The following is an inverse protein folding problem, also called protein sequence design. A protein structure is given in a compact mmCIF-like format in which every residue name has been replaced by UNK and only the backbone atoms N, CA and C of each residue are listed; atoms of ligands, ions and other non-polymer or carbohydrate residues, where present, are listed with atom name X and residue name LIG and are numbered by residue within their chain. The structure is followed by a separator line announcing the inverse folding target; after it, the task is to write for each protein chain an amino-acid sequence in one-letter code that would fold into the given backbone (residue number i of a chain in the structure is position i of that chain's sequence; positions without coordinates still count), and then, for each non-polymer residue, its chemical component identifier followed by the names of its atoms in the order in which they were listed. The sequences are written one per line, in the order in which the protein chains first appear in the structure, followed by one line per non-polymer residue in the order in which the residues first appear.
data_IF_330298113693
#
_entry.id   IF_330298113693
#
_cell.length_a   1.000
_cell.length_b   1.000
_cell.length_c   1.000
_cell.angle_alpha   90.00
_cell.angle_beta   90.00
_cell.angle_gamma   90.00
#
_symmetry.space_group_name_H-M   'P 1'
#
loop_
_entity.id
_entity.type
_entity.pdbx_description
1 polymer ?
#
# COMPACT_ATOMS: atom_id res chain seq x y z
N UNK A 1 60.73 26.18 -48.37
CA UNK A 1 61.97 25.35 -48.36
C UNK A 1 61.94 24.43 -46.88
N UNK A 2 62.21 23.28 -47.21
CA UNK A 2 62.61 22.36 -46.17
C UNK A 2 61.36 21.58 -45.29
N UNK A 3 61.31 20.32 -46.24
CA UNK A 3 60.59 19.24 -45.22
C UNK A 3 61.29 18.73 -44.10
N UNK A 4 60.26 17.99 -43.18
CA UNK A 4 60.79 16.81 -42.42
C UNK A 4 60.09 16.10 -42.05
N UNK A 5 60.19 15.04 -42.45
CA UNK A 5 59.07 13.48 -42.11
C UNK A 5 59.22 13.35 -40.13
N UNK A 6 58.45 12.95 -39.99
CA UNK A 6 58.38 11.76 -38.76
C UNK A 6 57.37 11.22 -38.52
N UNK A 7 58.07 10.09 -38.43
CA UNK A 7 57.45 8.28 -37.73
C UNK A 7 56.02 8.28 -37.39
N UNK A 8 55.76 6.89 -37.93
CA UNK A 8 53.98 6.24 -37.57
C UNK A 8 54.92 5.75 -36.29
N UNK A 9 53.76 5.64 -35.11
CA UNK A 9 54.12 4.40 -33.65
C UNK A 9 52.96 4.16 -34.10
N UNK A 10 52.79 2.30 -34.07
CA UNK A 10 51.44 2.03 -34.16
C UNK A 10 51.62 1.50 -32.59
N UNK A 11 50.34 2.12 -31.97
CA UNK A 11 49.76 2.04 -30.25
C UNK A 11 48.34 0.78 -30.73
N UNK A 12 48.83 -0.95 -30.82
CA UNK A 12 48.14 -0.94 -30.26
C UNK A 12 47.15 -1.21 -29.10
N UNK A 13 46.06 -0.30 -29.08
CA UNK A 13 45.19 -0.35 -27.72
C UNK A 13 43.91 -1.13 -28.05
N UNK A 14 44.34 -2.38 -27.16
CA UNK A 14 43.79 -3.40 -26.94
C UNK A 14 42.46 -2.55 -26.11
N UNK A 15 41.23 -2.32 -26.54
CA UNK A 15 40.05 -2.29 -26.26
C UNK A 15 39.41 -3.56 -25.54
N UNK A 16 39.51 -3.81 -24.85
CA UNK A 16 38.74 -4.75 -23.79
C UNK A 16 37.14 -4.05 -23.26
N UNK A 17 36.67 -4.36 -24.71
CA UNK A 17 34.93 -4.02 -24.16
C UNK A 17 34.39 -4.88 -23.17
N UNK A 18 34.37 -4.61 -22.03
CA UNK A 18 33.63 -5.57 -20.58
C UNK A 18 31.80 -5.06 -21.44
N UNK A 19 31.58 -6.03 -22.00
CA UNK A 19 29.54 -6.00 -22.11
C UNK A 19 29.18 -6.51 -20.92
N UNK A 20 28.70 -5.92 -20.64
CA UNK A 20 28.00 -5.98 -18.87
C UNK A 20 26.62 -6.36 -19.64
N UNK A 21 26.21 -7.64 -20.40
CA UNK A 21 25.18 -7.83 -20.15
C UNK A 21 24.34 -8.35 -19.00
N UNK A 22 23.69 -7.31 -18.24
CA UNK A 22 22.98 -7.21 -17.38
C UNK A 22 21.96 -7.69 -17.89
N UNK A 23 21.48 -9.20 -17.54
CA UNK A 23 20.47 -9.82 -17.91
C UNK A 23 19.47 -9.26 -16.75
N UNK A 24 18.44 -8.33 -17.08
CA UNK A 24 17.18 -8.35 -15.85
C UNK A 24 16.58 -9.52 -16.89
N UNK A 25 16.51 -10.29 -15.69
CA UNK A 25 15.87 -11.35 -15.79
C UNK A 25 13.71 -10.83 -15.63
N UNK A 26 13.09 -10.18 -16.38
CA UNK A 26 12.06 -9.75 -16.53
C UNK A 26 11.82 -11.41 -15.57
N UNK A 27 10.89 -11.34 -14.73
CA UNK A 27 10.19 -12.17 -13.94
C UNK A 27 9.29 -12.43 -14.73
N UNK A 28 8.97 -13.45 -15.63
CA UNK A 28 7.34 -13.23 -16.40
C UNK A 28 6.51 -14.06 -15.05
N UNK A 29 5.90 -13.35 -14.50
CA UNK A 29 4.84 -13.64 -13.37
C UNK A 29 3.27 -14.16 -14.65
N UNK A 30 3.75 -15.40 -14.58
CA UNK A 30 2.54 -16.04 -15.20
C UNK A 30 1.39 -15.85 -14.43
N UNK A 31 0.55 -14.71 -14.86
CA UNK A 31 -1.08 -14.64 -14.31
C UNK A 31 -1.48 -15.51 -14.79
N UNK A 32 -2.06 -16.75 -14.77
CA UNK A 32 -2.73 -17.47 -15.24
C UNK A 32 -4.12 -16.71 -15.51
N UNK A 33 -4.97 -16.46 -16.22
CA UNK A 33 -5.62 -15.37 -17.36
C UNK A 33 -6.90 -16.22 -16.43
N UNK A 34 -7.48 -16.33 -15.15
CA UNK A 34 -8.71 -17.02 -15.15
C UNK A 34 -9.88 -16.63 -16.18
N UNK A 35 -10.19 -17.13 -17.51
CA UNK A 35 -11.19 -16.68 -18.01
C UNK A 35 -12.51 -16.92 -17.11
N UNK A 36 -13.67 -15.95 -16.65
CA UNK A 36 -14.46 -16.21 -16.52
C UNK A 36 -15.52 -16.46 -17.53
N UNK A 37 -16.15 -16.98 -17.73
CA UNK A 37 -17.38 -17.43 -18.59
C UNK A 37 -18.95 -17.07 -18.55
N UNK A 38 -19.43 -15.83 -18.43
CA UNK A 38 -20.19 -15.86 -17.88
C UNK A 38 -21.85 -16.10 -18.92
N UNK A 39 -21.68 -17.52 -18.71
CA UNK A 39 -23.18 -17.98 -19.32
C UNK A 39 -24.06 -17.69 -19.02
N UNK A 40 -25.08 -17.17 -19.45
CA UNK A 40 -26.63 -17.35 -19.12
C UNK A 40 -26.96 -16.58 -17.52
N UNK A 41 -26.77 -15.73 -17.43
CA UNK A 41 -27.34 -14.72 -15.99
C UNK A 41 -29.03 -14.70 -16.35
N UNK A 42 -29.64 -15.85 -16.17
CA UNK A 42 -31.01 -15.58 -16.48
C UNK A 42 -32.02 -15.61 -15.33
N UNK A 43 -31.14 -16.14 -13.98
CA UNK A 43 -31.63 -15.97 -12.46
C UNK A 43 -30.94 -14.86 -11.48
N UNK A 44 -31.79 -14.41 -10.08
CA UNK A 44 -31.59 -14.01 -9.64
C UNK A 44 -30.76 -14.91 -8.77
N UNK A 45 -29.42 -14.06 -8.27
CA UNK A 45 -28.09 -14.50 -8.25
C UNK A 45 -28.46 -14.61 -6.23
N UNK A 46 -29.39 -15.91 -5.89
CA UNK A 46 -29.73 -16.34 -4.37
C UNK A 46 -28.56 -16.51 -3.77
N UNK A 47 -28.46 -15.18 -2.64
CA UNK A 47 -27.10 -15.66 -2.18
C UNK A 47 -27.36 -17.11 -1.24
N UNK A 48 -27.97 -17.55 -1.01
CA UNK A 48 -27.89 -19.35 -0.32
C UNK A 48 -26.92 -19.78 -0.90
N UNK A 49 -26.84 -19.75 -2.44
CA UNK A 49 -26.21 -20.17 -3.36
C UNK A 49 -24.71 -21.12 -3.50
N UNK A 50 -23.98 -19.44 -2.64
CA UNK A 50 -22.48 -19.46 -2.37
C UNK A 50 -22.36 -19.23 -0.84
N UNK A 51 -23.25 -18.75 -0.04
CA UNK A 51 -23.27 -18.62 1.81
C UNK A 51 -23.60 -19.35 2.03
N UNK A 52 -22.79 -20.00 3.13
CA UNK A 52 -23.44 -20.88 4.10
C UNK A 52 -23.85 -20.62 4.94
N UNK A 53 -23.43 -19.67 5.79
CA UNK A 53 -24.09 -18.49 6.83
C UNK A 53 -23.08 -17.78 6.49
N UNK A 54 -23.92 -16.71 7.45
CA UNK A 54 -23.63 -15.10 7.24
C UNK A 54 -23.50 -14.96 8.67
N UNK A 55 -23.23 -13.66 9.32
CA UNK A 55 -23.56 -12.86 10.83
C UNK A 55 -23.39 -11.17 10.21
N UNK A 56 -24.36 -10.82 11.25
CA UNK A 56 -24.19 -9.42 11.04
C UNK A 56 -24.23 -9.02 12.43
N UNK A 57 -22.91 -8.05 12.05
CA UNK A 57 -22.52 -7.54 13.82
C UNK A 57 -22.57 -6.08 13.53
N UNK A 58 -23.52 -5.43 14.35
CA UNK A 58 -23.50 -4.05 14.36
C UNK A 58 -22.15 -3.28 14.82
N UNK A 59 -22.12 -2.06 14.70
CA UNK A 59 -20.61 -1.73 15.03
C UNK A 59 -21.49 -0.61 15.69
N UNK A 60 -21.05 -0.09 17.01
CA UNK A 60 -21.20 0.55 18.11
C UNK A 60 -21.02 2.01 18.06
N UNK A 61 -22.33 3.13 17.63
CA UNK A 61 -22.31 4.31 18.04
C UNK A 61 -22.00 5.04 19.16
N UNK A 62 -22.15 4.67 20.03
CA UNK A 62 -22.19 4.96 21.53
C UNK A 62 -21.59 6.37 21.55
N UNK A 63 -20.30 6.56 21.33
CA UNK A 63 -19.48 8.34 21.34
C UNK A 63 -18.98 8.55 19.79
N UNK A 64 -19.22 9.44 20.18
CA UNK A 64 -18.80 10.57 18.55
C UNK A 64 -17.62 9.97 18.03
N UNK A 65 -16.22 9.27 18.53
CA UNK A 65 -15.56 9.02 17.79
C UNK A 65 -15.52 7.62 16.94
N UNK A 66 -16.97 7.10 17.66
CA UNK A 66 -17.27 5.79 17.13
C UNK A 66 -18.09 6.10 15.98
N UNK A 67 -18.38 7.35 15.52
CA UNK A 67 -19.50 7.39 14.51
C UNK A 67 -18.51 7.06 12.88
N UNK A 68 -19.34 6.40 12.12
CA UNK A 68 -18.58 6.18 10.93
C UNK A 68 -18.89 7.21 9.81
N UNK A 69 -18.42 7.87 9.08
CA UNK A 69 -19.38 8.62 8.10
C UNK A 69 -18.99 8.09 6.19
N UNK A 70 -18.06 7.25 6.25
CA UNK A 70 -18.04 6.84 4.91
C UNK A 70 -17.01 5.20 5.65
N UNK A 71 -17.21 4.20 5.45
CA UNK A 71 -16.65 3.29 5.25
C UNK A 71 -16.24 2.67 4.25
N UNK A 72 -15.33 3.82 3.77
CA UNK A 72 -13.63 3.29 2.73
C UNK A 72 -12.92 1.32 2.78
N UNK A 73 -12.64 1.16 3.71
CA UNK A 73 -12.63 0.24 3.67
C UNK A 73 -12.99 -0.73 5.27
N UNK A 74 -13.46 -2.11 5.08
CA UNK A 74 -13.08 -2.81 6.24
C UNK A 74 -12.06 -3.89 6.48
N UNK A 75 -11.15 -3.81 7.51
CA UNK A 75 -9.98 -5.29 7.65
C UNK A 75 -10.44 -5.87 8.87
N UNK A 76 -10.25 -7.41 8.57
CA UNK A 76 -10.62 -8.11 9.56
C UNK A 76 -9.50 -8.76 10.31
N UNK A 77 -9.23 -8.57 11.23
CA UNK A 77 -8.28 -9.71 12.00
C UNK A 77 -8.82 -10.89 12.73
N UNK A 78 -8.25 -11.56 13.54
CA UNK A 78 -9.16 -12.90 14.52
C UNK A 78 -9.71 -12.01 15.16
N UNK A 79 -9.53 -11.15 16.17
CA UNK A 79 -10.13 -10.60 17.13
C UNK A 79 -10.58 -9.07 17.03
N UNK A 80 -10.16 -8.49 16.17
CA UNK A 80 -10.67 -6.84 15.39
C UNK A 80 -11.25 -6.74 14.58
N UNK A 81 -12.31 -5.98 13.98
CA UNK A 81 -12.71 -4.98 13.25
C UNK A 81 -12.08 -3.66 12.98
N UNK A 82 -11.07 -3.56 11.92
CA UNK A 82 -10.93 -1.95 11.48
C UNK A 82 -11.68 -1.47 10.41
N UNK A 83 -12.49 -0.46 10.47
CA UNK A 83 -12.95 0.65 9.67
C UNK A 83 -12.21 1.75 9.37
N UNK A 84 -11.75 1.87 8.07
CA UNK A 84 -11.30 3.09 7.33
C UNK A 84 -12.30 3.69 6.67
N UNK A 85 -12.14 5.41 7.51
CA UNK A 85 -13.47 6.52 7.15
C UNK A 85 -11.95 7.37 6.67
N UNK A 86 -12.20 7.50 5.49
CA UNK A 86 -11.26 8.51 4.62
C UNK A 86 -12.07 10.23 4.84
N UNK A 87 -13.68 9.69 5.01
CA UNK A 87 -14.12 11.20 4.80
C UNK A 87 -13.81 11.85 6.24
N UNK A 88 -13.45 10.94 7.45
CA UNK A 88 -13.43 11.86 8.80
C UNK A 88 -11.83 11.79 8.90
N UNK A 89 -10.98 11.10 8.25
CA UNK A 89 -10.01 10.95 7.91
C UNK A 89 -9.69 9.96 9.28
N UNK A 90 -9.93 9.07 10.14
CA UNK A 90 -9.70 7.96 11.03
C UNK A 90 -10.01 6.92 10.84
N UNK A 91 -8.61 5.93 11.30
CA UNK A 91 -8.76 4.54 11.57
C UNK A 91 -9.63 4.48 13.17
N UNK A 92 -10.99 3.49 12.98
CA UNK A 92 -11.69 3.14 14.00
C UNK A 92 -11.58 1.39 13.98
N UNK A 93 -11.02 1.18 15.33
CA UNK A 93 -11.37 -0.18 16.03
C UNK A 93 -12.13 -0.70 16.25
N UNK A 94 -12.86 -1.64 16.59
CA UNK A 94 -14.15 -2.29 17.14
C UNK A 94 -13.65 -4.17 17.54
N UNK A 95 -14.07 -4.37 18.73
CA UNK A 95 -13.94 -5.98 18.94
C UNK A 95 -14.63 -6.48 17.84
N UNK A 96 -14.91 -8.04 17.84
CA UNK A 96 -15.67 -8.66 17.00
C UNK A 96 -17.20 -8.61 17.23
N UNK A 97 -17.80 -8.05 18.55
CA UNK A 97 -18.68 -8.03 18.49
C UNK A 97 -19.22 -6.58 18.47
N UNK A 98 -18.80 -5.76 17.98
CA UNK A 98 -18.85 -4.56 17.45
C UNK A 98 -19.02 -3.21 18.26
N UNK A 99 -18.21 -3.53 19.86
CA UNK A 99 -18.22 -2.59 20.74
C UNK A 99 -16.79 -2.16 19.97
N UNK A 100 -17.24 -0.46 20.23
CA UNK A 100 -16.06 0.23 19.73
C UNK A 100 -14.83 0.38 20.73
N UNK A 101 -13.63 0.40 20.69
CA UNK A 101 -12.40 0.27 21.20
C UNK A 101 -11.60 1.39 20.83
N UNK A 102 -11.16 1.85 19.89
CA UNK A 102 -10.38 2.62 19.60
C UNK A 102 -10.29 3.96 18.36
N UNK A 103 -9.86 5.23 18.23
CA UNK A 103 -10.20 5.47 16.79
C UNK A 103 -8.44 6.28 16.30
N UNK A 104 -8.22 6.87 15.62
CA UNK A 104 -6.84 7.71 15.64
C UNK A 104 -7.51 9.06 15.01
N UNK A 105 -8.81 9.40 15.79
CA UNK A 105 -9.40 10.79 15.26
C UNK A 105 -8.59 11.68 16.03
N UNK A 106 -7.75 11.57 17.25
CA UNK A 106 -7.15 12.40 17.75
C UNK A 106 -6.13 12.75 17.58
N UNK A 107 -5.59 11.66 16.40
CA UNK A 107 -3.95 11.68 15.98
C UNK A 107 -4.13 12.81 14.64
N UNK A 108 -5.08 13.50 14.16
CA UNK A 108 -5.68 14.29 13.08
C UNK A 108 -5.29 15.92 13.65
N UNK A 109 -3.95 16.01 13.01
CA UNK A 109 -3.46 17.45 13.19
C UNK A 109 -2.06 18.09 12.55
N UNK A 110 -1.56 18.75 12.95
CA UNK A 110 -0.30 19.17 12.42
C UNK A 110 1.44 19.20 13.34
N UNK A 111 1.26 18.16 14.29
CA UNK A 111 2.06 18.16 15.64
C UNK A 111 2.89 16.77 14.98
N UNK A 112 3.80 16.61 16.28
CA UNK A 112 4.27 15.18 16.19
C UNK A 112 3.96 14.04 16.05
N UNK A 113 3.74 13.15 15.36
CA UNK A 113 3.22 12.12 15.00
C UNK A 113 1.76 11.90 14.95
N UNK A 114 1.46 13.39 14.23
CA UNK A 114 0.15 13.26 13.77
C UNK A 114 0.07 13.43 11.91
N UNK A 115 -1.21 13.25 11.57
CA UNK A 115 -1.66 13.36 10.10
C UNK A 115 -2.67 14.34 9.56
N UNK A 116 -2.37 15.32 8.50
CA UNK A 116 -3.61 15.92 7.96
C UNK A 116 -4.75 15.08 7.45
N UNK A 117 -4.61 13.71 6.51
CA UNK A 117 -5.05 13.33 5.62
C UNK A 117 -4.74 11.44 5.88
N UNK A 118 -6.07 10.98 5.97
CA UNK A 118 -5.56 9.53 6.04
C UNK A 118 -6.15 8.86 4.36
N UNK A 119 -4.52 8.40 3.47
CA UNK A 119 -4.66 7.97 2.40
C UNK A 119 -5.48 6.45 2.15
N UNK A 120 -4.81 5.57 2.54
CA UNK A 120 -5.20 4.43 3.30
C UNK A 120 -4.67 3.54 4.28
N UNK A 121 -4.91 2.03 4.09
CA UNK A 121 -4.56 1.44 5.16
C UNK A 121 -4.20 0.02 4.75
N UNK A 122 -3.07 -0.52 4.97
CA UNK A 122 -2.07 -2.04 4.44
C UNK A 122 -2.32 -2.58 6.14
N UNK A 123 -2.55 -4.06 5.90
CA UNK A 123 -2.91 -4.55 7.23
C UNK A 123 -1.71 -6.14 7.03
N UNK A 124 -0.75 -6.27 8.05
CA UNK A 124 -0.10 -7.31 8.15
C UNK A 124 -0.62 -8.03 9.20
N UNK A 125 -1.21 -9.57 8.90
CA UNK A 125 -2.50 -9.84 9.92
C UNK A 125 -1.29 -11.04 10.62
N UNK A 126 -0.08 -12.10 10.07
CA UNK A 126 0.92 -12.18 10.61
C UNK A 126 2.11 -11.63 11.56
N UNK A 127 2.22 -10.07 10.79
CA UNK A 127 2.88 -9.28 12.20
C UNK A 127 1.96 -8.55 12.69
N UNK A 128 0.72 -8.58 12.88
CA UNK A 128 -0.41 -7.81 14.05
C UNK A 128 0.08 -6.48 13.35
N UNK A 129 0.19 -5.84 12.06
CA UNK A 129 0.57 -4.76 11.93
C UNK A 129 -0.04 -3.95 10.98
N UNK A 130 -0.66 -2.91 11.18
CA UNK A 130 -1.58 -1.46 10.30
C UNK A 130 -0.63 -0.44 9.58
N UNK A 131 -0.40 -0.20 8.41
CA UNK A 131 0.39 0.91 7.90
C UNK A 131 -0.44 1.70 7.52
N UNK A 132 -0.76 2.82 8.13
CA UNK A 132 -1.49 3.84 7.88
C UNK A 132 -0.95 4.83 6.72
N UNK A 133 -1.05 4.76 5.56
CA UNK A 133 -0.71 5.67 4.47
C UNK A 133 -1.25 7.55 5.03
N UNK A 134 -0.50 8.25 4.52
CA UNK A 134 -1.13 9.71 5.37
C UNK A 134 0.02 10.55 4.06
N UNK A 135 -1.19 11.63 3.63
CA UNK A 135 -0.72 12.81 3.11
C UNK A 135 -0.85 14.30 4.20
N UNK A 136 0.30 14.48 3.64
CA UNK A 136 0.61 16.33 4.43
C UNK A 136 1.05 15.71 5.46
N UNK A 137 2.14 15.68 6.30
CA UNK A 137 2.89 15.11 5.34
C UNK A 137 2.84 13.61 4.61
N UNK A 138 3.74 13.33 3.43
CA UNK A 138 3.92 11.58 2.79
C UNK A 138 4.30 11.18 3.96
N UNK A 139 3.67 10.44 4.64
CA UNK A 139 4.31 9.19 5.75
C UNK A 139 3.50 7.87 5.91
N UNK A 140 4.52 7.03 6.64
CA UNK A 140 3.67 5.45 6.89
C UNK A 140 3.61 5.81 8.39
N UNK A 141 2.67 5.69 8.67
CA UNK A 141 2.38 5.71 10.40
C UNK A 141 2.31 4.25 10.48
N UNK A 142 2.81 3.29 11.43
CA UNK A 142 3.16 2.04 11.78
C UNK A 142 2.44 1.63 13.16
N UNK A 143 1.01 0.79 12.91
CA UNK A 143 0.29 0.69 13.91
C UNK A 143 0.36 -0.91 14.84
N UNK A 144 0.23 -1.09 15.97
CA UNK A 144 -0.25 -2.58 16.65
C UNK A 144 -1.35 -2.86 16.45
N UNK A 145 -1.94 -4.18 16.39
CA UNK A 145 -3.23 -4.46 16.11
C UNK A 145 -4.17 -3.53 17.36
N UNK A 146 -4.16 -2.87 18.50
CA UNK A 146 -4.76 -1.57 19.57
C UNK A 146 -4.23 -0.68 19.32
N UNK A 147 -4.03 -0.80 17.73
CA UNK A 147 -3.89 1.01 17.96
C UNK A 147 -2.51 1.98 18.21
N UNK A 148 -1.62 1.61 18.81
CA UNK A 148 -0.61 2.08 19.34
C UNK A 148 0.60 2.30 18.56
N UNK A 149 0.76 3.35 18.56
CA UNK A 149 1.53 4.20 16.72
C UNK A 149 3.24 3.80 17.67
N UNK A 150 3.86 2.84 16.48
CA UNK A 150 5.40 2.50 16.85
C UNK A 150 6.32 2.89 16.00
N UNK A 151 6.06 3.67 15.26
CA UNK A 151 6.38 4.17 14.25
C UNK A 151 6.00 5.21 13.33
N UNK A 152 7.09 6.34 12.88
CA UNK A 152 6.30 7.22 11.88
C UNK A 152 7.45 7.10 10.67
N UNK A 153 7.29 6.54 9.64
CA UNK A 153 8.77 6.75 8.68
C UNK A 153 8.31 7.99 7.11
N UNK A 154 8.64 9.24 7.29
CA UNK A 154 8.63 9.65 6.22
C UNK A 154 8.76 8.84 4.67
N UNK A 155 8.10 9.11 3.83
CA UNK A 155 8.22 8.72 2.43
C UNK A 155 8.04 10.00 1.36
N UNK A 156 8.85 9.86 0.16
CA UNK A 156 8.49 11.06 -0.93
C UNK A 156 7.78 10.13 -1.89
N UNK A 157 7.03 9.17 -1.21
CA UNK A 157 5.57 8.70 -2.73
C UNK A 157 4.24 8.86 -2.23
N UNK A 158 3.68 9.24 -3.22
CA UNK A 158 1.90 9.95 -3.05
C UNK A 158 1.41 8.18 -3.28
N UNK A 159 0.68 7.71 -2.53
CA UNK A 159 0.09 6.16 -3.04
C UNK A 159 -1.25 6.49 -2.74
N UNK A 160 -2.25 6.26 -3.81
CA UNK A 160 -3.49 6.00 -3.36
C UNK A 160 -4.24 4.75 -3.07
N UNK A 161 -3.19 3.64 -2.70
CA UNK A 161 -3.80 2.56 -1.78
C UNK A 161 -2.86 1.56 -1.81
N UNK A 162 -2.87 1.48 -0.70
CA UNK A 162 -1.65 0.20 -0.07
C UNK A 162 -2.30 -0.90 0.50
N UNK A 163 -1.40 -2.01 -0.05
CA UNK A 163 -1.53 -3.38 0.65
C UNK A 163 0.53 -3.86 1.11
N UNK A 164 0.04 -4.61 2.34
CA UNK A 164 1.38 -5.20 2.94
C UNK A 164 0.82 -6.49 3.10
N UNK A 165 2.12 -7.23 2.73
CA UNK A 165 2.95 -8.45 3.12
C UNK A 165 3.69 -8.59 4.15
N UNK A 166 4.52 -9.73 4.71
CA UNK A 166 5.19 -9.55 6.30
C UNK A 166 6.97 -8.60 6.07
N UNK A 167 7.15 -8.30 4.45
CA UNK A 167 8.53 -7.94 4.07
C UNK A 167 8.38 -6.53 3.28
N UNK A 168 7.03 -6.43 2.38
CA UNK A 168 7.04 -4.98 1.36
C UNK A 168 5.50 -4.45 2.00
N UNK A 169 5.28 -3.39 1.71
CA UNK A 169 4.41 -2.44 1.37
C UNK A 169 4.45 -1.87 0.06
N UNK A 170 3.57 -2.38 -0.52
CA UNK A 170 3.05 -2.45 -1.99
C UNK A 170 2.43 -0.97 -2.29
N UNK A 171 2.52 -0.05 -2.94
CA UNK A 171 1.24 1.06 -3.42
C UNK A 171 1.31 1.39 -4.38
N UNK A 172 0.07 1.63 -4.94
CA UNK A 172 -0.45 2.01 -6.43
C UNK A 172 -0.06 3.93 -6.29
N UNK A 173 0.63 4.46 -7.79
CA UNK A 173 0.84 5.83 -7.51
C UNK A 173 0.55 6.00 -8.78
N UNK A 174 -1.29 6.86 -9.10
CA UNK A 174 -1.28 7.58 -10.09
C UNK A 174 -0.58 8.87 -10.75
N UNK A 175 0.03 8.68 -12.05
CA UNK A 175 0.69 9.89 -12.69
C UNK A 175 0.07 10.87 -13.48
N UNK A 176 0.36 11.73 -12.53
CA UNK A 176 -0.63 13.12 -12.66
C UNK A 176 0.54 14.19 -13.92
N UNK A 177 0.24 14.66 -15.28
CA UNK A 177 0.71 15.66 -15.93
C UNK A 177 1.01 14.78 -17.47
N UNK A 178 2.19 14.96 -17.33
CA UNK A 178 2.60 14.68 -18.65
C UNK A 178 2.79 13.23 -18.72
N UNK A 179 2.66 12.56 -17.60
CA UNK A 179 2.79 11.21 -17.50
C UNK A 179 1.13 10.39 -17.78
N UNK A 180 0.57 9.36 -18.43
CA UNK A 180 -0.36 8.84 -17.86
C UNK A 180 0.12 7.33 -18.15
N UNK A 181 -1.11 7.30 -16.76
CA UNK A 181 -0.59 5.63 -16.39
C UNK A 181 -0.36 5.43 -14.70
N UNK A 182 -0.07 4.37 -14.06
CA UNK A 182 0.09 3.70 -12.67
C UNK A 182 1.74 3.29 -12.55
N UNK A 183 2.01 3.75 -11.68
CA UNK A 183 3.45 2.82 -10.93
C UNK A 183 2.93 1.57 -9.60
N UNK A 184 3.15 1.14 -9.40
CA UNK A 184 3.40 -0.05 -8.55
C UNK A 184 5.20 0.36 -7.77
N UNK A 185 4.88 0.57 -6.76
CA UNK A 185 5.96 1.27 -5.37
C UNK A 185 5.91 -0.03 -4.67
N UNK A 186 6.97 -0.42 -4.19
CA UNK A 186 7.23 -1.67 -3.25
C UNK A 186 8.36 -1.04 -2.31
N UNK A 187 8.19 -0.82 -1.45
CA UNK A 187 8.51 -0.20 0.22
C UNK A 187 9.17 -1.51 0.82
N UNK A 188 10.41 -1.69 1.02
CA UNK A 188 11.04 -2.82 1.94
C UNK A 188 11.10 -2.36 3.20
N UNK A 189 10.24 -2.85 4.49
CA UNK A 189 9.93 -2.83 5.51
C UNK A 189 11.32 -2.17 6.46
N UNK A 190 12.47 -3.38 6.42
CA UNK A 190 13.51 -3.51 7.01
C UNK A 190 14.27 -2.16 6.36
N UNK A 191 14.20 -1.54 5.24
CA UNK A 191 14.95 -0.39 4.82
C UNK A 191 13.81 1.30 5.13
N UNK A 192 12.61 0.73 5.67
CA UNK A 192 12.06 2.00 6.30
C UNK A 192 12.65 2.57 7.79
N UNK A 193 13.51 1.78 8.27
CA UNK A 193 13.86 2.32 9.35
C UNK A 193 15.29 3.48 9.14
#
# INVERSE_FOLDING_TARGET
MKKTCFHYVWGLAISIGWTLNGCVSRASLNAELVKVETHGIHDELVYSSFLKSYEIVALSDSVPEALIKFPDRILFAEDRIFVVDKADNKLLMFDREGNFLKSTASMVGKGHNEYIRLMDVAMDKEGRTLYVHCDAPYQIMVFDFDLNLKEVVQTDYYMDEVVADGRFIYGIRTLYRDETGFELVALERDRLQ
#
